data_IF_094151913362
#
_entry.id   IF_094151913362
#
_cell.length_a   1.000
_cell.length_b   1.000
_cell.length_c   1.000
_cell.angle_alpha   90.00
_cell.angle_beta   90.00
_cell.angle_gamma   90.00
#
_symmetry.space_group_name_H-M   'P 1'
#
loop_
_entity.id
_entity.type
_entity.pdbx_description
1 polymer ?
#
# COMPACT_ATOMS: atom_id res chain seq x y z
N UNK A 1 17.30 -4.11 -15.65
CA UNK A 1 16.69 -3.12 -14.69
C UNK A 1 16.75 -1.55 -15.44
N UNK A 2 17.94 -1.46 -15.90
CA UNK A 2 17.76 0.30 -16.77
C UNK A 2 17.28 0.37 -18.08
N UNK A 3 16.79 -0.69 -18.68
CA UNK A 3 16.03 -0.58 -19.66
C UNK A 3 14.82 -0.71 -19.06
N UNK A 4 14.61 -1.25 -17.90
CA UNK A 4 12.73 -1.36 -17.78
C UNK A 4 11.93 0.10 -17.09
N UNK A 5 13.32 0.55 -15.89
CA UNK A 5 12.96 2.15 -15.71
C UNK A 5 13.03 3.05 -16.93
N UNK A 6 13.66 2.56 -18.36
CA UNK A 6 13.49 3.70 -19.51
C UNK A 6 12.37 3.18 -20.15
N UNK A 7 11.65 2.12 -20.37
CA UNK A 7 9.87 2.27 -20.63
C UNK A 7 9.27 2.63 -19.59
N UNK A 8 8.90 2.19 -19.10
CA UNK A 8 8.58 3.12 -17.64
C UNK A 8 8.24 4.44 -17.57
N UNK A 9 9.56 5.21 -17.74
CA UNK A 9 9.02 6.30 -17.88
C UNK A 9 8.65 7.01 -18.80
N UNK A 10 8.67 5.87 -20.23
CA UNK A 10 8.06 6.69 -21.77
C UNK A 10 6.45 6.28 -21.56
N UNK A 11 5.98 5.02 -21.10
CA UNK A 11 4.51 4.93 -20.66
C UNK A 11 3.96 6.02 -19.91
N UNK A 12 5.09 6.08 -18.31
CA UNK A 12 4.24 7.34 -18.14
C UNK A 12 3.76 8.30 -18.24
N UNK A 13 4.92 8.99 -19.59
CA UNK A 13 5.10 10.28 -20.25
C UNK A 13 3.69 10.19 -21.46
N UNK A 14 3.54 8.84 -21.64
CA UNK A 14 1.74 8.65 -22.92
C UNK A 14 0.87 8.74 -22.00
N UNK A 15 0.98 8.06 -20.73
CA UNK A 15 -0.12 8.69 -20.17
C UNK A 15 -0.57 10.05 -19.78
N UNK A 16 0.39 10.77 -19.46
CA UNK A 16 0.38 12.08 -18.95
C UNK A 16 -0.19 12.60 -20.21
N UNK A 17 0.02 12.40 -20.79
CA UNK A 17 -0.35 13.44 -22.10
C UNK A 17 -1.81 12.95 -22.89
N UNK A 18 -1.90 11.57 -22.57
CA UNK A 18 -3.65 11.17 -23.00
C UNK A 18 -4.09 11.90 -21.50
N UNK A 19 -3.67 12.38 -20.59
CA UNK A 19 -4.78 12.33 -19.36
C UNK A 19 -5.30 11.05 -18.62
N UNK A 20 -4.51 10.08 -19.02
CA UNK A 20 -4.84 8.70 -18.46
C UNK A 20 -4.60 8.59 -16.65
N UNK A 21 -5.11 8.79 -16.26
CA UNK A 21 -4.89 9.01 -14.96
C UNK A 21 -5.75 7.94 -14.09
N UNK A 22 -5.51 6.64 -13.87
CA UNK A 22 -6.29 5.36 -13.26
C UNK A 22 -5.37 4.72 -12.07
N UNK A 23 -5.96 3.81 -11.82
CA UNK A 23 -5.25 2.80 -10.85
C UNK A 23 -4.20 2.22 -11.49
N UNK A 24 -4.11 1.18 -13.00
CA UNK A 24 -3.02 1.01 -13.60
C UNK A 24 -2.03 2.51 -13.41
N UNK A 25 -2.49 3.60 -14.12
CA UNK A 25 -1.04 4.24 -13.84
C UNK A 25 -0.34 4.97 -12.54
N UNK A 26 -1.03 4.27 -11.40
CA UNK A 26 -0.86 4.16 -10.14
C UNK A 26 0.07 3.15 -10.06
N UNK A 27 0.06 2.15 -9.98
CA UNK A 27 0.73 0.68 -10.33
C UNK A 27 1.96 1.07 -11.22
N UNK A 28 2.27 1.48 -12.31
CA UNK A 28 2.65 1.77 -13.13
C UNK A 28 4.06 3.12 -12.15
N UNK A 29 3.34 4.15 -11.95
CA UNK A 29 3.91 4.97 -11.07
C UNK A 29 4.90 4.24 -9.67
N UNK A 30 4.30 2.97 -9.22
CA UNK A 30 4.72 2.24 -8.26
C UNK A 30 5.99 1.48 -8.45
N UNK A 31 5.78 0.78 -9.84
CA UNK A 31 7.31 0.11 -10.62
C UNK A 31 8.47 0.73 -11.08
N UNK A 32 8.24 2.20 -11.15
CA UNK A 32 9.03 3.10 -11.86
C UNK A 32 9.52 3.64 -10.81
N UNK A 33 9.08 3.92 -9.04
CA UNK A 33 9.47 4.07 -8.12
C UNK A 33 10.44 3.35 -7.43
N UNK A 34 9.69 1.47 -7.63
CA UNK A 34 10.67 0.34 -6.93
C UNK A 34 11.93 0.25 -8.26
N UNK A 35 11.89 0.74 -8.97
CA UNK A 35 13.29 0.74 -10.44
C UNK A 35 14.06 1.78 -9.80
N UNK A 36 13.88 2.84 -9.94
CA UNK A 36 14.49 4.33 -9.29
C UNK A 36 15.31 3.61 -8.21
N UNK A 37 14.88 3.27 -6.89
CA UNK A 37 14.84 2.67 -5.53
C UNK A 37 16.51 1.91 -6.29
N UNK A 38 16.16 0.85 -7.12
CA UNK A 38 17.03 -0.60 -6.83
C UNK A 38 18.57 -0.08 -7.72
N UNK A 39 18.13 1.31 -8.40
CA UNK A 39 19.37 1.54 -9.48
C UNK A 39 19.81 3.16 -9.01
N UNK A 40 19.48 3.56 -7.92
CA UNK A 40 19.45 5.13 -7.46
C UNK A 40 19.56 5.11 -5.92
N UNK A 41 18.94 3.94 -5.11
CA UNK A 41 18.85 3.92 -4.13
C UNK A 41 17.41 5.03 -3.45
N UNK A 42 17.18 4.40 -2.38
CA UNK A 42 15.77 4.49 -2.14
C UNK A 42 16.68 5.86 -1.15
N UNK A 43 17.44 6.57 -0.82
CA UNK A 43 17.84 7.72 0.15
C UNK A 43 18.42 9.18 -0.81
N UNK A 44 18.14 8.52 -2.43
CA UNK A 44 18.18 9.15 -3.41
C UNK A 44 16.90 10.60 -3.38
N UNK A 45 17.50 11.88 -3.74
CA UNK A 45 16.41 12.50 -4.19
C UNK A 45 15.35 12.54 -5.28
N UNK A 46 16.06 11.76 -6.61
CA UNK A 46 15.12 11.52 -7.56
C UNK A 46 13.86 10.36 -7.13
N UNK A 47 14.52 9.34 -6.03
CA UNK A 47 13.57 8.23 -5.58
C UNK A 47 12.67 8.84 -4.89
N UNK A 48 12.83 10.11 -4.12
CA UNK A 48 11.75 10.31 -2.84
C UNK A 48 10.84 11.20 -3.60
N UNK A 49 11.07 12.50 -4.81
CA UNK A 49 10.59 13.34 -5.59
C UNK A 49 9.67 12.31 -6.60
N UNK A 50 10.13 10.81 -6.95
CA UNK A 50 9.00 9.88 -7.79
C UNK A 50 8.19 9.50 -6.64
N UNK A 51 8.55 8.80 -5.14
CA UNK A 51 7.42 8.82 -3.89
C UNK A 51 6.46 9.51 -4.04
N UNK A 52 6.84 10.91 -3.62
CA UNK A 52 6.34 12.02 -3.51
C UNK A 52 5.05 12.22 -4.88
N UNK A 53 5.15 12.51 -5.92
CA UNK A 53 4.31 12.15 -6.80
C UNK A 53 3.46 10.79 -6.84
N UNK A 54 4.11 9.36 -6.74
CA UNK A 54 2.90 8.10 -6.24
C UNK A 54 2.18 8.46 -5.73
N UNK A 55 2.52 9.18 -4.39
CA UNK A 55 1.35 9.34 -3.22
C UNK A 55 0.39 10.59 -3.54
N UNK A 56 0.90 11.12 -4.41
CA UNK A 56 0.09 12.98 -4.48
C UNK A 56 -1.24 11.89 -5.81
N UNK A 57 -0.65 11.47 -6.96
CA UNK A 57 -1.94 11.04 -7.74
C UNK A 57 -2.33 9.78 -6.78
N UNK A 58 -1.97 8.62 -6.14
CA UNK A 58 -2.67 7.79 -5.16
C UNK A 58 -3.92 8.21 -4.99
N UNK A 59 -3.56 9.39 -4.15
CA UNK A 59 -4.65 10.32 -2.81
C UNK A 59 -5.57 11.05 -3.97
N UNK A 60 -5.27 11.72 -5.31
CA UNK A 60 -6.15 12.44 -5.99
C UNK A 60 -6.73 11.93 -6.44
N UNK A 61 -7.00 10.54 -7.35
CA UNK A 61 -8.05 8.96 -7.89
C UNK A 61 -8.92 8.48 -6.29
N UNK A 62 -8.68 9.16 -5.26
CA UNK A 62 -9.07 8.60 -4.05
C UNK A 62 -9.00 7.25 -3.42
N UNK A 63 -7.87 6.66 -4.13
CA UNK A 63 -7.60 4.90 -3.85
C UNK A 63 -7.20 4.94 -2.36
N UNK A 64 -6.82 5.78 -1.49
CA UNK A 64 -6.90 6.11 -0.03
C UNK A 64 -8.51 5.66 0.58
N UNK A 65 -9.48 6.00 -0.01
CA UNK A 65 -10.64 6.13 0.32
C UNK A 65 -11.94 4.69 0.06
N UNK A 66 -12.09 4.01 0.59
CA UNK A 66 -13.09 3.67 0.12
C UNK A 66 -14.41 3.47 1.02
N UNK A 67 -15.49 3.74 0.04
CA UNK A 67 -16.75 4.16 0.40
C UNK A 67 -18.00 3.32 0.56
N UNK A 68 -17.53 1.98 -0.28
CA UNK A 68 -18.36 0.74 -0.05
C UNK A 68 -18.59 0.53 0.85
N UNK A 69 -19.99 -0.09 1.47
CA UNK A 69 -20.48 -0.89 2.75
C UNK A 69 -19.63 -2.33 2.47
N UNK A 70 -19.36 -2.35 3.87
CA UNK A 70 -18.70 -3.93 4.28
C UNK A 70 -19.42 -5.43 3.55
N UNK A 71 -20.54 -5.01 3.52
CA UNK A 71 -22.15 -5.99 2.92
C UNK A 71 -21.77 -5.91 1.61
N UNK A 72 -20.83 -5.33 0.98
CA UNK A 72 -21.54 -4.92 -0.74
C UNK A 72 -20.53 -6.19 -1.35
N UNK A 73 -20.53 -6.83 -2.18
CA UNK A 73 -20.18 -8.28 -3.55
C UNK A 73 -18.71 -7.40 -3.49
N UNK A 74 -17.34 -8.15 -3.10
CA UNK A 74 -16.38 -7.83 -3.58
C UNK A 74 -16.49 -7.58 -5.60
N UNK A 75 -15.67 -6.51 -6.03
CA UNK A 75 -15.83 -6.25 -7.45
C UNK A 75 -14.37 -6.17 -7.94
N UNK A 76 -13.66 -6.83 -8.81
CA UNK A 76 -12.24 -6.59 -9.93
C UNK A 76 -12.24 -5.02 -9.54
N UNK A 77 -12.67 -4.70 -9.47
CA UNK A 77 -12.26 -3.02 -9.41
C UNK A 77 -12.20 -2.45 -8.10
N UNK A 78 -12.70 -3.10 -7.33
CA UNK A 78 -12.50 -2.88 -5.62
C UNK A 78 -11.45 -3.44 -5.14
N UNK A 79 -10.91 -4.67 -5.69
CA UNK A 79 -9.95 -5.73 -5.63
C UNK A 79 -8.91 -5.05 -5.90
N UNK A 80 -8.74 -4.81 -7.23
CA UNK A 80 -7.86 -3.76 -7.87
C UNK A 80 -7.28 -2.68 -7.43
N UNK A 81 -8.34 -1.77 -6.64
CA UNK A 81 -7.91 -0.48 -6.03
C UNK A 81 -7.57 -0.78 -5.08
N UNK A 82 -7.92 -1.85 -3.53
CA UNK A 82 -7.65 -2.59 -2.64
C UNK A 82 -5.92 -3.13 -2.59
N UNK A 83 -5.54 -3.44 -3.52
CA UNK A 83 -3.66 -4.16 -3.77
C UNK A 83 -3.25 -3.43 -4.30
N UNK A 84 -2.96 -2.39 -5.61
CA UNK A 84 -2.45 -0.80 -5.32
C UNK A 84 -2.37 -0.43 -4.43
N UNK A 85 -3.74 0.33 -3.69
CA UNK A 85 -3.17 1.12 -2.84
C UNK A 85 -2.26 0.26 -1.31
N UNK A 86 -2.63 -0.93 -1.13
CA UNK A 86 -2.02 -1.60 -0.12
C UNK A 86 -0.30 -1.78 -0.51
N UNK A 87 -0.11 -2.02 -1.59
CA UNK A 87 1.49 -2.09 -2.25
C UNK A 87 1.78 -0.56 -1.91
N UNK A 88 1.13 0.61 -2.20
CA UNK A 88 1.61 2.12 -2.06
C UNK A 88 1.67 2.26 -0.74
N UNK A 89 0.70 1.75 0.36
CA UNK A 89 1.22 1.59 1.95
C UNK A 89 1.93 1.23 2.26
N UNK A 90 2.38 0.40 1.96
CA UNK A 90 3.52 -0.65 2.15
C UNK A 90 4.74 -0.20 1.79
N UNK A 91 5.09 0.45 0.64
CA UNK A 91 6.30 0.72 0.36
C UNK A 91 6.76 2.16 1.24
N UNK A 92 5.26 2.75 1.34
CA UNK A 92 5.83 4.57 1.94
C UNK A 92 6.20 4.34 3.01
N UNK A 93 6.11 3.29 3.92
CA UNK A 93 6.65 2.98 5.43
C UNK A 93 7.48 1.88 5.71
N UNK A 94 7.84 1.38 4.29
CA UNK A 94 9.37 1.33 3.91
C UNK A 94 10.30 2.20 3.69
N UNK A 95 10.06 2.95 2.70
CA UNK A 95 10.90 4.13 2.48
C UNK A 95 11.39 4.99 3.50
N UNK A 96 9.96 5.32 4.35
CA UNK A 96 10.51 6.45 5.80
C UNK A 96 10.73 5.44 6.78
N UNK A 97 10.95 4.50 7.09
CA UNK A 97 11.54 3.47 7.91
C UNK A 97 12.95 3.45 7.47
N UNK A 98 13.74 3.18 6.39
CA UNK A 98 14.99 3.21 5.89
C UNK A 98 15.89 4.32 5.54
N UNK A 99 14.47 5.19 5.23
CA UNK A 99 15.14 6.54 5.22
C UNK A 99 15.56 7.37 6.33
N UNK A 100 14.52 6.91 7.43
CA UNK A 100 14.44 8.39 8.49
C UNK A 100 13.53 9.70 8.18
N UNK A 101 12.61 9.35 6.80
CA UNK A 101 11.73 10.59 6.65
C UNK A 101 10.64 10.11 6.96
N UNK A 102 9.83 10.90 7.37
CA UNK A 102 8.39 11.22 7.67
C UNK A 102 7.23 10.05 6.45
N UNK A 103 6.37 9.16 6.76
CA UNK A 103 5.63 8.86 5.96
C UNK A 103 4.63 9.58 4.98
N UNK A 104 4.36 9.49 4.15
CA UNK A 104 3.26 10.85 3.54
C UNK A 104 1.94 10.35 3.86
N UNK A 105 1.81 9.16 3.54
CA UNK A 105 0.31 8.80 3.99
C UNK A 105 -0.03 8.47 5.23
N UNK A 106 -1.31 9.06 6.08
CA UNK A 106 -1.60 8.77 7.17
C UNK A 106 -2.68 7.47 7.29
N UNK A 107 -2.59 6.81 8.08
CA UNK A 107 -3.21 5.59 8.25
C UNK A 107 -4.63 6.04 9.04
N UNK A 108 -4.71 7.36 9.43
CA UNK A 108 -5.78 8.22 10.27
C UNK A 108 -6.61 8.78 9.18
N UNK A 109 -6.12 8.94 7.85
CA UNK A 109 -6.99 9.39 6.88
C UNK A 109 -7.08 8.72 5.38
N UNK A 110 -7.00 7.30 5.68
CA UNK A 110 -6.94 5.96 5.15
C UNK A 110 -8.30 5.42 5.42
N UNK A 111 -8.97 4.74 4.28
CA UNK A 111 -10.35 3.55 4.69
C UNK A 111 -10.07 2.58 4.02
N UNK A 112 -9.72 2.13 3.03
CA UNK A 112 -9.31 1.28 2.11
C UNK A 112 -9.07 0.09 2.96
N UNK A 113 -10.04 -1.00 2.58
CA UNK A 113 -9.30 -2.21 3.37
C UNK A 113 -8.49 -3.13 2.87
N UNK A 114 -7.83 -3.95 3.47
CA UNK A 114 -6.50 -5.06 2.82
C UNK A 114 -7.49 -5.64 2.10
N UNK A 115 -6.60 -6.44 0.95
CA UNK A 115 -6.85 -7.10 -0.01
C UNK A 115 -7.33 -8.40 -0.18
N UNK A 116 -8.38 -9.19 -0.19
CA UNK A 116 -8.36 -10.34 0.14
C UNK A 116 -7.44 -11.52 -0.75
N UNK A 117 -7.17 -12.40 0.33
CA UNK A 117 -6.55 -13.39 -0.36
C UNK A 117 -6.90 -14.70 -1.26
N UNK A 118 -6.60 -14.12 -2.22
CA UNK A 118 -6.93 -14.91 -3.55
C UNK A 118 -5.79 -14.32 -4.78
N UNK A 119 -5.97 -15.64 -5.43
CA UNK A 119 -4.87 -15.66 -6.29
C UNK A 119 -5.16 -14.47 -7.59
N UNK A 120 -4.48 -14.39 -8.58
CA UNK A 120 -4.69 -13.71 -10.11
C UNK A 120 -5.38 -14.26 -10.95
N UNK A 121 -5.85 -15.63 -10.91
CA UNK A 121 -6.32 -16.28 -11.70
C UNK A 121 -7.98 -16.43 -11.04
N UNK A 122 -8.05 -16.57 -9.46
CA UNK A 122 -9.36 -16.28 -9.33
C UNK A 122 -9.74 -14.84 -9.23
N UNK A 123 -8.85 -13.80 -8.74
CA UNK A 123 -9.17 -12.86 -9.03
C UNK A 123 -10.09 -12.10 -10.84
N UNK A 124 -9.00 -12.87 -11.57
CA UNK A 124 -9.44 -12.83 -13.05
C UNK A 124 -10.93 -14.14 -14.00
N UNK A 125 -11.01 -14.81 -12.90
CA UNK A 125 -11.68 -15.87 -13.69
C UNK A 125 -13.31 -15.70 -13.64
N UNK A 126 -13.75 -14.12 -13.36
CA UNK A 126 -15.10 -13.82 -13.59
C UNK A 126 -16.29 -14.40 -12.61
N UNK A 127 -15.72 -15.28 -11.35
CA UNK A 127 -16.68 -15.48 -10.60
C UNK A 127 -15.73 -15.32 -8.92
N UNK A 128 -15.70 -14.02 -8.73
CA UNK A 128 -14.62 -13.46 -7.84
C UNK A 128 -15.85 -13.96 -6.51
N UNK A 129 -17.46 -13.94 -6.33
CA UNK A 129 -18.07 -14.22 -5.45
C UNK A 129 -18.16 -15.74 -4.76
N UNK A 130 -17.88 -16.66 -5.62
CA UNK A 130 -17.74 -17.92 -5.22
C UNK A 130 -16.19 -18.13 -4.67
N UNK A 131 -15.36 -17.48 -5.41
CA UNK A 131 -13.84 -17.48 -4.71
C UNK A 131 -13.68 -16.74 -3.24
N UNK A 132 -14.40 -15.54 -3.32
CA UNK A 132 -14.15 -14.74 -1.81
C UNK A 132 -15.33 -15.39 -0.67
N UNK A 133 -16.11 -16.74 -1.58
CA UNK A 133 -16.88 -17.67 0.02
C UNK A 133 -16.08 -18.77 0.20
N UNK A 134 -14.56 -18.95 -0.17
CA UNK A 134 -13.50 -19.87 0.13
C UNK A 134 -12.87 -19.44 1.14
N UNK A 135 -12.83 -18.06 1.25
CA UNK A 135 -12.41 -16.98 2.33
C UNK A 135 -12.98 -17.13 3.70
N UNK A 136 -11.67 -17.13 5.20
CA UNK A 136 -12.48 -16.94 6.35
C UNK A 136 -12.82 -15.81 6.89
N UNK A 137 -13.00 -15.55 7.95
CA UNK A 137 -13.73 -14.56 8.15
C UNK A 137 -12.99 -13.06 8.32
N UNK A 138 -11.60 -13.28 8.31
CA UNK A 138 -10.40 -12.54 7.85
C UNK A 138 -10.19 -12.02 6.68
N UNK A 139 -10.69 -12.65 6.00
CA UNK A 139 -10.35 -12.52 4.09
C UNK A 139 -9.14 -13.26 3.94
N UNK A 140 -8.52 -14.08 4.79
CA UNK A 140 -7.74 -14.98 4.30
C UNK A 140 -7.65 -16.26 3.57
N UNK A 141 -7.60 -16.92 2.29
CA UNK A 141 -7.56 -18.43 2.33
C UNK A 141 -7.32 -19.37 3.46
N UNK A 142 -8.06 -20.27 3.00
CA UNK A 142 -8.58 -21.80 4.12
C UNK A 142 -7.59 -22.79 3.92
N UNK A 143 -6.74 -22.72 2.62
CA UNK A 143 -6.67 -23.83 2.50
C UNK A 143 -4.12 -23.41 1.95
N UNK A 144 -3.83 -22.86 2.74
CA UNK A 144 -2.47 -22.30 3.06
C UNK A 144 -1.67 -22.04 1.83
N UNK A 145 -2.67 -21.69 0.81
CA UNK A 145 -1.48 -21.32 -0.67
C UNK A 145 -1.42 -20.05 -0.05
N UNK A 146 0.27 -19.78 -0.50
CA UNK A 146 0.69 -18.46 -0.79
C UNK A 146 0.75 -17.98 -2.47
N UNK A 147 -0.25 -16.77 -2.12
CA UNK A 147 -0.59 -16.28 -3.20
C UNK A 147 0.66 -14.69 -3.11
N UNK A 148 0.28 -13.82 -4.20
CA UNK A 148 1.28 -12.75 -4.44
C UNK A 148 0.35 -11.60 -3.19
N UNK A 149 -0.78 -12.10 -3.53
CA UNK A 149 -2.02 -11.15 -2.25
C UNK A 149 -1.41 -11.55 -0.85
N UNK A 150 -1.24 -13.03 -0.42
CA UNK A 150 -1.21 -13.02 0.89
C UNK A 150 0.07 -12.55 1.43
N UNK A 151 0.85 -12.29 0.48
CA UNK A 151 2.22 -11.46 1.03
C UNK A 151 2.10 -10.20 1.05
N UNK A 152 0.95 -9.78 -0.15
CA UNK A 152 0.83 -7.81 0.07
C UNK A 152 -0.12 -7.85 1.25
N UNK A 153 -0.99 -8.58 1.73
CA UNK A 153 -2.00 -8.32 2.99
C UNK A 153 -1.24 -8.64 4.12
N UNK A 154 0.17 -9.32 4.14
CA UNK A 154 0.74 -9.49 5.18
C UNK A 154 1.08 -8.29 5.79
N UNK A 155 2.13 -8.16 4.31
CA UNK A 155 2.93 -6.74 4.58
C UNK A 155 2.50 -5.51 4.58
N UNK A 156 1.10 -5.18 4.61
CA UNK A 156 0.15 -4.32 4.26
C UNK A 156 -0.63 -4.04 6.03
N UNK A 157 -0.44 -5.05 6.51
CA UNK A 157 -0.57 -5.30 8.19
C UNK A 157 0.36 -4.56 8.68
N UNK A 158 1.72 -5.24 8.45
CA UNK A 158 3.15 -4.77 8.66
C UNK A 158 3.19 -3.38 8.88
N UNK A 159 2.70 -2.34 7.75
CA UNK A 159 3.06 -0.75 7.52
C UNK A 159 2.02 -0.42 8.14
N UNK A 160 0.38 -0.72 8.63
CA UNK A 160 -0.03 -0.20 10.06
C UNK A 160 0.99 -0.38 10.88
N UNK A 161 1.31 -1.75 11.59
CA UNK A 161 2.17 -2.00 12.94
C UNK A 161 3.47 -0.82 12.99
N UNK A 162 4.43 -0.42 11.60
CA UNK A 162 5.32 -0.02 11.23
C UNK A 162 4.70 1.48 11.43
N UNK A 163 3.73 1.87 10.41
CA UNK A 163 3.04 3.23 10.80
C UNK A 163 3.07 4.25 12.08
N UNK A 164 2.18 3.21 13.25
CA UNK A 164 2.01 3.43 14.72
C UNK A 164 3.65 3.91 15.46
N UNK A 165 4.36 2.88 15.36
CA UNK A 165 5.31 3.08 15.39
C UNK A 165 6.51 4.38 14.92
N UNK A 166 6.22 4.49 13.52
CA UNK A 166 6.52 5.89 13.00
C UNK A 166 6.43 6.85 14.01
N UNK A 167 4.69 6.93 13.93
CA UNK A 167 4.30 8.19 14.80
C UNK A 167 4.40 8.49 15.90
N UNK A 168 4.86 7.37 16.79
CA UNK A 168 5.42 7.49 17.85
C UNK A 168 6.92 7.65 18.00
N UNK A 169 7.31 7.35 17.07
CA UNK A 169 8.99 8.07 17.21
C UNK A 169 8.95 9.47 17.00
N UNK A 170 8.60 9.63 16.04
CA UNK A 170 8.13 11.19 15.89
C UNK A 170 7.38 12.19 16.77
N UNK A 171 6.70 11.62 17.90
CA UNK A 171 5.89 12.18 18.62
C UNK A 171 7.50 12.11 19.81
N UNK A 172 8.13 11.43 19.72
CA UNK A 172 8.91 11.00 20.96
C UNK A 172 10.14 11.87 21.46
N UNK A 173 10.71 12.21 20.09
CA UNK A 173 11.21 13.55 19.39
C UNK A 173 10.75 15.10 20.31
N UNK A 174 9.66 15.06 20.26
CA UNK A 174 8.96 16.21 20.81
C UNK A 174 8.25 16.35 22.07
N UNK A 175 8.02 15.44 22.78
CA UNK A 175 7.57 14.76 24.14
C UNK A 175 8.44 14.20 25.19
N UNK A 176 8.01 14.41 26.68
CA UNK A 176 9.02 13.62 27.06
C UNK A 176 8.44 12.74 27.80
N UNK A 177 9.30 11.56 28.20
CA UNK A 177 9.52 10.23 27.89
C UNK A 177 8.38 9.58 28.93
N UNK A 178 8.02 9.76 29.79
CA UNK A 178 6.42 9.79 30.81
C UNK A 178 5.04 9.29 29.83
N UNK A 179 5.13 10.05 28.79
CA UNK A 179 3.82 9.97 28.07
C UNK A 179 4.19 9.31 26.60
N UNK A 180 5.30 8.52 26.27
CA UNK A 180 5.74 7.66 25.64
C UNK A 180 5.42 6.43 25.94
N UNK A 181 6.02 5.74 26.97
CA UNK A 181 5.53 4.51 27.85
C UNK A 181 4.16 3.86 27.78
N UNK A 182 2.99 4.89 27.56
CA UNK A 182 1.64 5.12 27.69
C UNK A 182 1.39 4.49 26.29
N UNK A 183 1.42 5.29 25.37
CA UNK A 183 1.46 5.35 24.15
C UNK A 183 1.87 3.88 23.50
N UNK A 184 3.23 3.66 23.86
CA UNK A 184 4.04 2.66 23.32
C UNK A 184 3.46 1.07 24.18
N UNK A 185 2.60 1.18 24.82
CA UNK A 185 1.78 0.18 25.42
C UNK A 185 0.33 -0.26 24.43
N UNK A 186 -0.28 0.82 24.05
CA UNK A 186 -1.44 0.79 23.64
C UNK A 186 -1.01 0.21 21.91
N UNK A 187 0.19 0.54 21.44
CA UNK A 187 0.18 -0.03 20.22
C UNK A 187 0.62 -1.39 20.59
N UNK A 188 1.27 -2.13 21.31
CA UNK A 188 1.54 -3.24 21.53
C UNK A 188 0.47 -4.46 22.12
N UNK A 189 -0.07 -3.24 22.70
CA UNK A 189 -1.15 -4.30 23.45
C UNK A 189 -2.36 -4.71 22.63
N UNK A 190 -2.74 -3.83 21.80
CA UNK A 190 -3.98 -4.16 21.17
C UNK A 190 -4.12 -5.29 20.27
N UNK A 191 -5.22 -5.79 20.55
CA UNK A 191 -5.33 -7.33 19.73
C UNK A 191 -4.76 -7.59 18.93
N UNK A 192 -4.26 -8.99 18.19
CA UNK A 192 -3.82 -8.91 16.70
C UNK A 192 -5.00 -9.10 16.18
N UNK A 193 -4.28 -8.50 14.69
CA UNK A 193 -5.06 -8.13 13.54
C UNK A 193 -5.36 -9.61 12.78
#
# INVERSE_FOLDING_TARGET
MAHLKHYASLCIDLCRQLGSVNVLFVYLLYKHNILEGLLNGDKSLSCWMQHGELVAVTTSIGLHRELTAASEPPTLQHEMKRRVFAAVFNIDKVISTFTGRPPMLSQACSSTRLPLDMSDEALLSGDLLAAAAELDSHGWNKYGRIYSTTILRSRTMFARIRHEILELVQASLEARPEQLIEQARCVFLAEPI
#
